data_IF_008034739879
#
_entry.id   IF_008034739879
#
_cell.length_a   1.000
_cell.length_b   1.000
_cell.length_c   1.000
_cell.angle_alpha   90.00
_cell.angle_beta   90.00
_cell.angle_gamma   90.00
#
_symmetry.space_group_name_H-M   'P 1'
#
loop_
_entity.id
_entity.type
_entity.pdbx_description
1 polymer ?
#
# COMPACT_ATOMS: atom_id res chain seq x y z
N UNK A 1 18.04 18.13 -17.81
CA UNK A 1 18.76 17.50 -16.47
C UNK A 1 18.91 16.10 -16.61
N UNK A 2 19.75 15.18 -16.38
CA UNK A 2 20.46 13.91 -15.74
C UNK A 2 19.34 13.28 -15.43
N UNK A 3 18.76 12.31 -15.80
CA UNK A 3 17.93 11.01 -14.86
C UNK A 3 18.61 11.08 -13.98
N UNK A 4 19.61 10.79 -13.56
CA UNK A 4 20.62 10.86 -12.69
C UNK A 4 20.40 11.75 -11.73
N UNK A 5 20.66 12.79 -11.51
CA UNK A 5 20.32 13.65 -10.55
C UNK A 5 19.33 13.66 -9.90
N UNK A 6 17.42 13.82 -10.98
CA UNK A 6 16.58 13.19 -10.12
C UNK A 6 16.63 12.40 -9.24
N UNK A 7 16.82 11.17 -9.77
CA UNK A 7 17.10 9.87 -9.47
C UNK A 7 17.69 9.56 -7.48
N UNK A 8 18.98 10.88 -8.00
CA UNK A 8 19.59 10.74 -6.69
C UNK A 8 19.21 11.78 -5.16
N UNK A 9 18.52 12.91 -5.81
CA UNK A 9 17.86 13.57 -5.19
C UNK A 9 16.08 12.96 -4.55
N UNK A 10 15.99 11.83 -5.29
CA UNK A 10 14.85 11.10 -4.93
C UNK A 10 14.83 10.19 -3.77
N UNK A 11 15.99 9.29 -3.96
CA UNK A 11 16.44 8.10 -3.43
C UNK A 11 17.27 8.07 -2.01
N UNK A 12 17.86 8.43 -2.85
CA UNK A 12 19.17 8.82 -1.42
C UNK A 12 18.91 9.23 -0.05
N UNK A 13 19.24 8.26 0.71
CA UNK A 13 19.31 8.15 2.02
C UNK A 13 19.86 9.43 2.87
N UNK A 14 19.25 9.84 4.25
CA UNK A 14 19.98 10.88 4.75
C UNK A 14 20.57 10.18 6.15
N UNK A 15 20.04 9.24 6.37
CA UNK A 15 20.43 8.64 7.81
C UNK A 15 22.34 8.23 7.47
N UNK A 16 22.35 8.30 8.72
CA UNK A 16 24.16 8.11 9.13
C UNK A 16 24.79 6.25 9.39
N UNK A 17 23.98 5.97 9.58
CA UNK A 17 23.86 4.55 10.25
C UNK A 17 23.47 3.35 9.04
N UNK A 18 24.93 2.67 8.76
CA UNK A 18 24.04 2.15 7.29
C UNK A 18 23.57 1.19 7.60
N UNK A 19 22.88 0.46 8.43
CA UNK A 19 21.31 -0.18 8.62
C UNK A 19 20.22 0.92 8.16
N UNK A 20 20.12 1.92 8.98
CA UNK A 20 19.10 2.64 8.61
C UNK A 20 18.95 3.03 7.63
N UNK A 21 20.31 3.60 6.53
CA UNK A 21 20.26 4.23 5.44
C UNK A 21 20.12 3.00 4.39
N UNK A 22 20.24 1.74 4.49
CA UNK A 22 19.19 0.77 3.42
C UNK A 22 17.79 0.86 3.92
N UNK A 23 17.44 1.05 5.29
CA UNK A 23 15.63 0.52 5.10
C UNK A 23 15.64 2.19 4.44
N UNK A 24 15.90 2.86 4.53
CA UNK A 24 15.25 4.17 4.53
C UNK A 24 15.28 4.26 2.90
N UNK A 25 16.40 4.00 2.33
CA UNK A 25 16.63 3.99 0.46
C UNK A 25 15.25 3.04 0.19
N UNK A 26 15.12 1.54 0.75
CA UNK A 26 13.92 0.69 0.19
C UNK A 26 12.72 1.39 0.42
N UNK A 27 12.09 1.96 1.71
CA UNK A 27 10.73 2.01 1.37
C UNK A 27 10.98 3.89 0.60
N UNK A 28 11.98 4.60 0.18
CA UNK A 28 11.76 5.20 -0.93
C UNK A 28 11.59 5.31 -2.26
N UNK A 29 12.47 3.22 -2.44
CA UNK A 29 11.82 2.75 -3.51
C UNK A 29 10.37 2.22 -3.77
N UNK A 30 10.00 1.78 -2.54
CA UNK A 30 9.09 1.56 -2.52
C UNK A 30 7.66 2.33 -2.75
N UNK A 31 7.80 3.52 -2.09
CA UNK A 31 7.07 4.80 -1.97
C UNK A 31 7.07 5.06 -3.45
N UNK A 32 8.31 5.50 -4.13
CA UNK A 32 8.42 6.15 -5.57
C UNK A 32 7.63 4.88 -6.25
N UNK A 33 7.71 3.83 -6.73
CA UNK A 33 7.08 3.09 -7.06
C UNK A 33 5.67 3.20 -7.00
N UNK A 34 5.07 3.03 -5.76
CA UNK A 34 4.00 3.25 -5.83
C UNK A 34 3.20 4.71 -5.95
N UNK A 35 3.86 5.64 -5.97
CA UNK A 35 3.83 7.30 -6.66
C UNK A 35 3.24 6.60 -8.04
N UNK A 36 4.01 6.37 -8.55
CA UNK A 36 4.33 5.95 -10.17
C UNK A 36 2.80 5.06 -10.43
N UNK A 37 2.99 4.32 -9.88
CA UNK A 37 1.26 3.57 -10.23
C UNK A 37 -0.05 3.79 -9.66
N UNK A 38 0.13 5.07 -8.59
CA UNK A 38 -1.06 5.79 -8.69
C UNK A 38 -1.55 7.14 -9.58
N UNK A 39 0.25 7.62 -10.08
CA UNK A 39 0.03 8.46 -11.12
C UNK A 39 -1.00 8.11 -12.40
N UNK A 40 -0.38 6.50 -12.41
CA UNK A 40 -0.96 5.43 -13.94
C UNK A 40 -2.29 5.65 -13.79
N UNK A 41 -2.67 4.91 -12.48
CA UNK A 41 -3.80 4.77 -11.78
C UNK A 41 -4.97 6.03 -11.80
N UNK A 42 -4.67 7.59 -11.35
CA UNK A 42 -4.90 8.46 -11.43
C UNK A 42 -5.48 9.28 -12.97
N UNK A 43 -4.64 8.87 -13.92
CA UNK A 43 -5.01 9.46 -15.61
C UNK A 43 -5.66 8.07 -15.89
N UNK A 44 -6.01 7.14 -15.50
CA UNK A 44 -6.92 5.92 -16.18
C UNK A 44 -8.14 6.82 -15.73
N UNK A 45 -8.46 6.46 -14.40
CA UNK A 45 -9.19 7.22 -13.53
C UNK A 45 -9.89 8.56 -14.34
N UNK A 46 -9.00 10.08 -14.23
CA UNK A 46 -9.78 10.31 -14.80
C UNK A 46 -10.25 10.69 -16.80
N UNK A 47 -9.50 9.62 -17.29
CA UNK A 47 -10.02 9.87 -18.65
C UNK A 47 -11.04 8.78 -18.62
N UNK A 48 -11.59 7.87 -18.27
CA UNK A 48 -12.82 7.01 -17.70
C UNK A 48 -13.93 7.93 -17.59
N UNK A 49 -13.51 8.72 -16.38
CA UNK A 49 -14.69 9.35 -15.95
C UNK A 49 -14.98 10.46 -16.51
N UNK A 50 -14.28 10.86 -17.65
CA UNK A 50 -14.81 12.30 -18.49
C UNK A 50 -15.70 11.21 -19.83
N UNK A 51 -14.89 10.31 -20.27
CA UNK A 51 -15.24 9.31 -21.55
C UNK A 51 -16.96 8.56 -21.06
N UNK A 52 -17.21 8.39 -19.77
CA UNK A 52 -17.82 7.44 -19.64
C UNK A 52 -19.23 8.57 -19.27
N UNK A 53 -18.84 9.68 -18.32
CA UNK A 53 -19.73 10.35 -17.74
C UNK A 53 -20.82 9.94 -16.76
N UNK A 54 -21.46 9.58 -17.05
CA UNK A 54 -23.05 9.44 -15.54
C UNK A 54 -22.80 8.17 -16.00
N UNK A 55 -22.41 7.06 -16.67
CA UNK A 55 -22.07 5.23 -16.47
C UNK A 55 -21.42 5.06 -15.83
N UNK A 56 -20.53 6.14 -15.17
CA UNK A 56 -19.26 5.93 -14.40
C UNK A 56 -19.25 5.27 -12.72
N UNK A 57 -18.84 4.08 -12.70
CA UNK A 57 -19.44 4.04 -11.50
C UNK A 57 -17.90 3.42 -10.87
N UNK A 58 -16.54 4.03 -10.99
CA UNK A 58 -15.60 3.91 -10.51
C UNK A 58 -15.03 4.51 -8.92
N UNK A 59 -14.09 4.69 -8.71
CA UNK A 59 -13.92 5.71 -7.48
C UNK A 59 -13.31 6.86 -8.03
N UNK A 60 -13.79 7.95 -6.89
CA UNK A 60 -14.05 9.26 -7.43
C UNK A 60 -12.72 10.09 -8.11
N UNK A 61 -12.56 10.79 -9.28
CA UNK A 61 -11.29 11.24 -9.48
C UNK A 61 -11.03 12.16 -8.09
N UNK A 62 -11.47 12.79 -7.67
CA UNK A 62 -10.88 13.53 -6.46
C UNK A 62 -10.30 12.76 -5.49
N UNK A 63 -11.05 11.09 -5.26
CA UNK A 63 -10.31 10.43 -4.26
C UNK A 63 -9.06 9.79 -4.41
N UNK A 64 -8.95 9.52 -5.62
CA UNK A 64 -7.29 8.77 -6.07
C UNK A 64 -6.46 10.01 -6.18
N UNK A 65 -6.81 11.47 -6.36
CA UNK A 65 -6.05 12.06 -6.35
C UNK A 65 -5.38 12.57 -4.40
N UNK A 66 -6.68 12.76 -3.97
CA UNK A 66 -6.58 12.81 -2.31
C UNK A 66 -5.44 11.62 -1.91
N UNK A 67 -5.30 10.07 -2.30
CA UNK A 67 -4.44 9.24 -2.13
C UNK A 67 -3.07 9.65 -3.00
N UNK A 68 -3.13 9.89 -3.94
CA UNK A 68 -2.06 10.26 -4.87
C UNK A 68 -0.92 11.03 -3.16
N UNK A 69 -1.95 12.42 -3.33
CA UNK A 69 -1.59 13.22 -2.20
C UNK A 69 -0.82 12.99 -1.10
N UNK A 70 -1.34 12.20 -0.58
CA UNK A 70 -1.08 11.27 0.66
C UNK A 70 0.19 10.64 0.70
N UNK A 71 0.32 9.96 -0.05
CA UNK A 71 1.76 8.85 -0.42
C UNK A 71 3.08 10.09 -0.92
N UNK A 72 2.85 11.06 -1.43
CA UNK A 72 3.95 11.92 -1.73
C UNK A 72 4.08 12.87 -0.45
N UNK A 73 3.40 13.23 0.19
CA UNK A 73 3.72 13.34 2.02
C UNK A 73 4.23 12.31 2.47
N UNK A 74 4.09 11.22 2.22
CA UNK A 74 4.96 9.99 3.23
C UNK A 74 6.46 9.96 2.40
N UNK A 75 6.53 10.59 1.33
CA UNK A 75 7.81 10.16 0.63
C UNK A 75 8.49 11.51 1.53
N UNK A 76 8.01 12.65 1.69
CA UNK A 76 8.34 14.03 2.14
C UNK A 76 8.47 13.78 3.72
N UNK A 77 7.87 13.28 4.02
CA UNK A 77 8.48 12.83 5.60
C UNK A 77 9.33 12.06 5.79
N UNK A 78 9.25 11.01 5.00
CA UNK A 78 10.67 9.97 5.04
C UNK A 78 12.07 10.58 5.05
N UNK A 79 11.91 11.90 4.23
CA UNK A 79 13.00 12.62 3.73
C UNK A 79 13.13 13.22 4.59
N UNK A 80 12.32 14.28 5.67
CA UNK A 80 12.57 14.74 6.74
C UNK A 80 13.59 14.15 8.02
N UNK A 81 13.47 12.71 8.22
CA UNK A 81 14.18 11.76 9.06
C UNK A 81 13.34 11.13 9.63
N UNK A 82 11.63 11.31 9.47
CA UNK A 82 10.38 10.24 10.15
C UNK A 82 10.41 9.15 9.10
N UNK A 83 11.52 8.58 8.71
CA UNK A 83 11.41 7.17 7.77
C UNK A 83 11.06 6.17 8.76
N UNK A 84 10.64 5.87 9.96
CA UNK A 84 10.12 5.10 10.51
C UNK A 84 8.78 5.21 10.74
N UNK A 85 8.36 6.30 11.48
CA UNK A 85 7.27 6.55 11.49
C UNK A 85 6.23 6.09 10.03
N UNK A 86 7.02 6.74 8.57
CA UNK A 86 6.78 6.46 7.55
C UNK A 86 6.69 5.00 7.81
N UNK A 87 7.03 4.17 7.59
CA UNK A 87 7.53 2.86 7.72
C UNK A 87 6.36 2.34 8.17
N UNK A 88 5.93 2.40 9.36
CA UNK A 88 4.67 1.90 9.90
C UNK A 88 3.38 2.18 9.51
N UNK A 89 3.44 3.68 8.73
CA UNK A 89 1.88 3.87 8.65
C UNK A 89 1.64 3.53 6.72
N UNK A 90 2.98 3.67 6.19
CA UNK A 90 3.35 2.71 4.74
C UNK A 90 2.77 0.94 4.88
N UNK A 91 2.93 0.35 6.15
CA UNK A 91 2.28 -1.22 6.65
C UNK A 91 1.16 -1.24 6.85
N UNK A 92 0.92 0.04 7.59
CA UNK A 92 -1.09 -0.16 8.24
C UNK A 92 -1.69 0.48 6.81
N UNK A 93 -1.34 1.00 6.08
CA UNK A 93 -2.21 1.58 5.03
C UNK A 93 -2.29 0.29 3.95
N UNK A 94 -1.10 -0.07 3.48
CA UNK A 94 -0.61 -1.38 3.00
C UNK A 94 -1.98 -2.90 3.58
N UNK A 95 -1.90 -3.11 5.00
CA UNK A 95 -2.72 -3.91 5.54
C UNK A 95 -4.39 -3.41 5.53
N UNK A 96 -4.59 -2.22 5.54
CA UNK A 96 -5.77 -1.33 5.52
C UNK A 96 -6.67 -2.07 3.96
N UNK A 97 -5.95 -1.69 3.45
CA UNK A 97 -6.10 -1.85 1.89
C UNK A 97 -6.56 -3.71 1.62
N UNK A 98 -5.48 -4.19 1.87
CA UNK A 98 -5.52 -5.61 1.68
C UNK A 98 -6.70 -6.54 2.29
N UNK A 99 -6.76 -5.90 3.91
CA UNK A 99 -8.23 -6.21 4.80
C UNK A 99 -9.45 -5.99 4.49
N UNK A 100 -9.42 -4.94 3.76
CA UNK A 100 -10.75 -4.44 2.71
C UNK A 100 -11.28 -5.51 1.51
N UNK A 101 -9.89 -5.72 0.81
CA UNK A 101 -10.30 -6.24 -0.46
C UNK A 101 -10.66 -7.38 -0.31
N UNK A 102 -10.36 -8.62 1.20
CA UNK A 102 -10.83 -9.74 1.72
C UNK A 102 -12.47 -9.53 1.95
N UNK A 103 -12.45 -8.14 3.00
CA UNK A 103 -13.53 -7.71 3.18
C UNK A 103 -14.51 -8.20 2.71
N UNK A 104 -14.72 -7.06 1.22
CA UNK A 104 -15.41 -6.96 0.47
C UNK A 104 -15.58 -8.37 -0.82
N UNK A 105 -14.45 -8.82 -0.89
CA UNK A 105 -14.48 -9.73 -2.45
C UNK A 105 -14.36 -11.68 -2.52
N UNK A 106 -14.19 -11.61 -0.57
CA UNK A 106 -13.90 -12.64 0.21
C UNK A 106 -12.37 -12.96 0.06
N UNK A 107 -12.46 -14.04 1.35
CA UNK A 107 -11.26 -14.84 1.79
C UNK A 107 -10.56 -15.65 0.95
N UNK A 108 -11.05 -16.10 -0.31
CA UNK A 108 -10.37 -16.99 -1.35
C UNK A 108 -9.86 -16.18 -2.36
N UNK A 109 -10.01 -14.95 -2.31
CA UNK A 109 -8.89 -13.90 -3.24
C UNK A 109 -8.07 -14.27 -3.52
N UNK A 110 -7.46 -14.27 -4.43
CA UNK A 110 -5.68 -14.81 -4.69
C UNK A 110 -4.76 -13.91 -4.13
N UNK A 111 -5.35 -12.54 -5.14
CA UNK A 111 -4.74 -11.35 -4.53
C UNK A 111 -4.51 -10.52 -3.46
N UNK A 112 -6.00 -11.02 -2.08
CA UNK A 112 -5.56 -10.61 -1.08
C UNK A 112 -4.53 -11.11 -0.37
N UNK A 113 -4.41 -12.93 -0.54
CA UNK A 113 -3.35 -13.56 0.22
C UNK A 113 -1.88 -13.04 0.05
N UNK A 114 -2.19 -12.34 -1.74
CA UNK A 114 -0.50 -12.34 -2.00
C UNK A 114 -0.18 -10.60 -1.29
N UNK A 115 -0.95 -9.97 -1.30
CA UNK A 115 -0.61 -8.23 -0.36
C UNK A 115 -0.29 -9.30 1.19
N UNK A 116 -1.54 -9.47 1.55
CA UNK A 116 -0.37 -10.05 2.78
C UNK A 116 1.08 -10.80 2.74
N UNK A 117 1.47 -11.44 2.16
CA UNK A 117 2.64 -12.20 1.74
C UNK A 117 3.48 -11.03 1.99
N UNK A 118 3.22 -9.78 1.17
CA UNK A 118 3.63 -8.61 0.61
C UNK A 118 4.19 -7.93 1.96
N UNK A 119 2.95 -7.36 2.75
CA UNK A 119 2.93 -6.47 3.86
C UNK A 119 4.24 -7.89 5.22
N UNK A 120 3.78 -8.40 4.65
CA UNK A 120 5.10 -9.70 5.76
C UNK A 120 6.28 -9.13 5.64
N UNK A 121 6.73 -9.28 4.45
CA UNK A 121 7.98 -9.08 3.84
C UNK A 121 8.54 -7.60 3.68
N UNK A 122 7.81 -7.11 3.18
CA UNK A 122 7.99 -4.94 3.86
C UNK A 122 8.40 -5.15 5.04
N UNK A 123 7.39 -5.32 5.51
CA UNK A 123 7.49 -5.06 7.45
C UNK A 123 8.89 -5.32 7.91
N UNK A 124 9.54 -6.55 7.72
CA UNK A 124 10.39 -7.63 8.11
C UNK A 124 11.83 -6.86 7.86
N UNK A 125 11.73 -5.99 6.32
CA UNK A 125 13.23 -5.35 6.03
C UNK A 125 12.92 -3.88 6.16
N UNK A 126 11.54 -3.18 6.58
CA UNK A 126 11.54 -1.67 6.86
C UNK A 126 11.46 -1.89 8.55
N UNK A 127 11.12 -2.78 9.49
CA UNK A 127 11.46 -2.31 10.77
C UNK A 127 12.03 -3.27 11.46
N UNK A 128 11.66 -4.52 11.33
CA UNK A 128 11.90 -5.77 12.34
C UNK A 128 12.12 -7.17 11.53
N UNK A 129 12.65 -8.52 11.73
CA UNK A 129 12.17 -9.46 11.57
C UNK A 129 11.15 -10.07 12.54
N UNK A 130 11.42 -9.61 13.46
CA UNK A 130 9.99 -9.44 15.04
C UNK A 130 8.91 -9.08 14.70
N UNK A 131 8.88 -8.06 14.12
CA UNK A 131 8.14 -7.08 13.59
C UNK A 131 7.56 -7.88 12.53
N UNK A 132 7.67 -8.50 11.52
CA UNK A 132 7.30 -9.50 10.32
C UNK A 132 6.63 -10.31 10.92
N UNK A 133 6.95 -11.31 12.08
CA UNK A 133 6.14 -12.26 12.50
C UNK A 133 4.98 -12.06 13.29
N UNK A 134 4.85 -10.74 14.28
CA UNK A 134 4.06 -10.05 14.44
C UNK A 134 2.29 -9.56 13.25
N UNK A 135 3.45 -9.29 12.34
CA UNK A 135 2.27 -8.74 11.34
C UNK A 135 2.03 -10.45 10.12
N UNK A 136 2.35 -11.48 10.43
CA UNK A 136 1.91 -12.62 9.86
C UNK A 136 0.76 -13.07 11.47
N UNK A 137 0.93 -13.22 12.15
CA UNK A 137 -0.06 -13.09 13.16
C UNK A 137 -1.37 -12.32 13.07
N UNK A 138 -1.43 -11.38 13.46
CA UNK A 138 -2.62 -10.80 12.87
C UNK A 138 -2.64 -10.55 11.53
N UNK A 139 -2.04 -10.69 10.44
CA UNK A 139 -2.63 -10.94 9.23
C UNK A 139 -3.31 -12.61 9.15
N UNK A 140 -2.65 -13.69 9.54
CA UNK A 140 -3.47 -14.43 10.08
C UNK A 140 -4.93 -15.12 10.99
N UNK A 141 -5.10 -14.17 11.97
CA UNK A 141 -6.35 -13.50 12.96
C UNK A 141 -7.17 -12.92 11.74
N UNK A 142 -6.86 -11.86 11.03
CA UNK A 142 -7.60 -10.91 10.33
C UNK A 142 -8.27 -12.07 9.65
N UNK A 143 -7.61 -13.06 8.66
CA UNK A 143 -8.07 -13.78 7.77
C UNK A 143 -8.94 -14.95 8.33
N UNK A 144 -8.86 -15.52 9.33
CA UNK A 144 -9.37 -16.21 10.09
C UNK A 144 -10.92 -15.48 10.85
N UNK A 145 -10.61 -14.41 11.74
CA UNK A 145 -11.94 -13.77 11.94
C UNK A 145 -12.58 -13.10 10.57
N UNK A 146 -12.41 -13.04 9.34
CA UNK A 146 -13.09 -12.35 8.28
C UNK A 146 -13.54 -13.76 7.82
N UNK A 147 -12.99 -14.94 7.63
CA UNK A 147 -13.78 -15.91 7.00
C UNK A 147 -14.56 -16.42 8.04
N UNK A 148 -14.04 -16.56 9.48
CA UNK A 148 -15.36 -16.95 10.60
C UNK A 148 -16.93 -16.40 9.49
N UNK A 149 -16.98 -15.01 10.16
CA UNK A 149 -17.90 -14.16 9.72
C UNK A 149 -18.72 -14.19 8.21
N UNK A 150 -17.92 -14.50 7.21
CA UNK A 150 -18.32 -15.26 5.82
C UNK A 150 -19.23 -16.41 6.25
N UNK A 151 -18.47 -17.44 6.82
CA UNK A 151 -19.05 -18.77 6.98
C UNK A 151 -20.63 -19.02 7.52
N UNK A 152 -20.58 -18.19 8.74
CA UNK A 152 -21.80 -17.72 9.43
C UNK A 152 -22.76 -16.29 8.48
N UNK A 153 -22.17 -16.07 7.57
CA UNK A 153 -23.22 -15.32 6.22
C UNK A 153 -23.48 -14.18 7.41
N UNK A 154 -22.68 -13.49 8.08
CA UNK A 154 -22.93 -12.04 8.69
C UNK A 154 -22.20 -10.98 7.81
N UNK A 155 -21.61 -11.57 7.04
CA UNK A 155 -21.12 -10.56 6.04
C UNK A 155 -20.91 -11.41 4.50
N UNK A 156 -21.56 -11.10 3.51
CA UNK A 156 -21.66 -11.24 2.02
C UNK A 156 -20.43 -10.77 0.95
N UNK A 157 -19.44 -11.97 0.54
CA UNK A 157 -18.72 -11.32 -0.13
C UNK A 157 -19.34 -11.25 -1.54
N UNK A 158 -19.26 -9.96 -2.03
CA UNK A 158 -18.82 -9.96 -3.42
C UNK A 158 -18.47 -10.47 -4.58
N UNK A 159 -18.68 -11.77 -4.63
CA UNK A 159 -18.01 -12.77 -5.88
C UNK A 159 -17.95 -12.45 -7.56
N UNK A 160 -18.14 -11.35 -7.75
CA UNK A 160 -18.23 -11.10 -9.69
C UNK A 160 -17.05 -11.56 -9.89
N UNK A 161 -15.80 -11.73 -9.56
CA UNK A 161 -14.50 -12.48 -9.62
C UNK A 161 -14.51 -13.71 -10.06
N UNK A 162 -15.29 -14.72 -9.74
CA UNK A 162 -14.82 -15.79 -9.40
C UNK A 162 -16.36 -16.31 -10.84
#
# INVERSE_FOLDING_TARGET
MKISQFFRKIVYPKSENEDLRRREFILNVLLSGSIIFLIIANVITIVQSITLGSAYRGMSPLLTLAILFVFILFLYLARIGFFVLTSYIFIGVYFALATYMIYRWGVQVPSGLLFYSLIIIISGILISARFAFIIALISSLTLLFISYLQINNIIIPNLYWK
#
